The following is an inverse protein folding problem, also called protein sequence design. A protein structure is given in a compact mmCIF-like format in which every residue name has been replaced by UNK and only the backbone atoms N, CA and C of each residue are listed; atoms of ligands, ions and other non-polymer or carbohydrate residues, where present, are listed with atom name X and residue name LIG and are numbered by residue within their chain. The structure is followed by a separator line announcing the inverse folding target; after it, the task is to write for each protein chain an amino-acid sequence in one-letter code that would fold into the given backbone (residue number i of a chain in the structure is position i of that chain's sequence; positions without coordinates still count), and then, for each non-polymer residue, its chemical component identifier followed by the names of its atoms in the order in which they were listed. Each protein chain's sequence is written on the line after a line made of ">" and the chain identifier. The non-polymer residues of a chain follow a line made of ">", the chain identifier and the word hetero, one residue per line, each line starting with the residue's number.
data_IF_195061410897
#
_entry.id   IF_195061410897
#
_cell.length_a   1.000
_cell.length_b   1.000
_cell.length_c   1.000
_cell.angle_alpha   90.00
_cell.angle_beta   90.00
_cell.angle_gamma   90.00
#
_symmetry.space_group_name_H-M   'P 1'
#
loop_
_entity.id
_entity.type
_entity.pdbx_description
1 polymer ?
#
# COMPACT_ATOMS: atom_id res chain seq x y z
N UNK A 1 -18.39 57.31 22.41
CA UNK A 1 -18.23 58.65 21.93
C UNK A 1 -16.64 58.64 23.14
N UNK A 2 -15.55 57.97 22.22
CA UNK A 2 -14.45 58.40 22.69
C UNK A 2 -13.52 57.37 21.48
N UNK A 3 -13.23 58.25 20.32
CA UNK A 3 -12.20 57.78 19.26
C UNK A 3 -11.19 57.66 19.13
N UNK A 4 -10.52 56.29 18.69
CA UNK A 4 -9.12 55.76 18.53
C UNK A 4 -8.18 56.70 17.65
N UNK A 5 -8.76 57.84 16.88
CA UNK A 5 -8.43 58.77 15.70
C UNK A 5 -7.45 59.60 16.06
N UNK A 6 -7.07 59.70 17.86
CA UNK A 6 -5.80 60.76 18.19
C UNK A 6 -4.65 60.15 18.15
N UNK A 7 -4.46 59.15 18.46
CA UNK A 7 -2.85 58.15 18.86
C UNK A 7 -2.49 58.33 17.10
N UNK A 8 -2.49 57.79 16.16
CA UNK A 8 -2.51 57.66 14.84
C UNK A 8 -1.79 59.03 14.15
N UNK A 9 -2.30 60.33 14.80
CA UNK A 9 -1.55 61.74 13.88
C UNK A 9 -0.90 62.09 14.30
N UNK A 10 -0.43 62.04 16.27
CA UNK A 10 1.03 62.21 16.43
C UNK A 10 2.08 61.53 16.01
N UNK A 11 1.86 60.37 15.79
CA UNK A 11 3.16 59.74 15.60
C UNK A 11 3.34 59.84 14.28
N UNK A 12 2.60 59.81 13.18
CA UNK A 12 2.48 60.35 11.54
C UNK A 12 3.21 62.07 11.93
N UNK A 13 2.88 62.75 12.64
CA UNK A 13 3.08 63.90 12.66
C UNK A 13 5.24 63.75 12.83
N UNK A 14 5.10 63.20 13.95
CA UNK A 14 6.45 63.31 14.13
C UNK A 14 8.03 62.44 13.53
N UNK A 15 7.05 61.47 13.03
CA UNK A 15 7.86 60.75 11.99
C UNK A 15 7.85 61.46 10.18
N UNK A 16 7.16 62.43 10.36
CA UNK A 16 7.05 62.88 8.69
C UNK A 16 8.57 64.41 9.34
N UNK A 17 8.40 65.17 10.50
CA UNK A 17 9.63 65.68 11.09
C UNK A 17 10.91 65.01 11.21
N UNK A 18 11.10 63.98 11.05
CA UNK A 18 12.17 63.22 11.35
C UNK A 18 13.10 62.76 10.23
N UNK A 19 11.93 63.08 8.75
CA UNK A 19 12.86 62.62 8.00
C UNK A 19 13.41 63.34 6.77
N UNK A 20 13.45 64.57 7.52
CA UNK A 20 13.73 65.65 6.43
C UNK A 20 15.13 66.51 6.88
N UNK A 21 15.68 65.39 7.94
CA UNK A 21 17.68 65.54 8.50
C UNK A 21 18.09 64.10 8.17
N UNK A 22 19.06 64.71 7.39
CA UNK A 22 20.23 63.23 6.81
C UNK A 22 20.59 62.43 7.83
N UNK A 23 20.96 63.20 9.02
CA UNK A 23 21.53 62.38 10.06
C UNK A 23 20.91 61.54 10.98
N UNK A 24 19.34 61.64 10.60
CA UNK A 24 18.50 60.96 11.32
C UNK A 24 17.50 59.82 10.50
N UNK A 25 17.68 60.09 8.88
CA UNK A 25 17.29 58.79 8.16
C UNK A 25 18.04 57.54 8.69
N UNK A 26 19.60 57.76 8.68
CA UNK A 26 20.29 56.70 9.12
C UNK A 26 19.99 56.28 10.64
N UNK A 27 19.80 56.74 11.60
CA UNK A 27 19.20 56.34 12.92
C UNK A 27 17.59 55.43 12.65
N UNK A 28 16.67 55.88 12.11
CA UNK A 28 15.84 55.58 11.39
C UNK A 28 15.90 53.93 10.84
N UNK A 29 16.58 53.91 9.65
CA UNK A 29 16.80 53.10 9.25
C UNK A 29 17.57 51.79 10.37
N UNK A 30 18.53 51.95 11.19
CA UNK A 30 19.09 51.32 11.36
C UNK A 30 18.36 50.70 12.71
N UNK A 31 17.54 51.46 13.47
CA UNK A 31 16.15 50.71 14.16
C UNK A 31 15.40 50.22 13.26
N UNK A 32 14.72 50.16 12.05
CA UNK A 32 13.86 49.35 11.39
C UNK A 32 14.78 47.80 11.24
N UNK A 33 15.75 48.09 10.57
CA UNK A 33 16.83 46.95 10.74
C UNK A 33 16.44 46.28 11.46
N UNK A 34 17.26 46.82 13.08
CA UNK A 34 17.33 46.12 14.06
C UNK A 34 16.27 45.38 14.66
N UNK A 35 15.00 46.40 14.82
CA UNK A 35 13.23 45.44 15.04
C UNK A 35 13.23 44.10 14.08
N UNK A 36 13.94 44.30 12.94
CA UNK A 36 13.40 43.58 11.60
C UNK A 36 14.47 41.97 11.80
N UNK A 37 15.74 42.27 12.31
CA UNK A 37 16.40 41.38 12.60
C UNK A 37 16.42 40.78 14.03
N UNK A 38 15.87 41.57 15.17
CA UNK A 38 15.24 40.92 16.22
C UNK A 38 14.36 40.19 16.13
N UNK A 39 12.69 40.10 15.03
CA UNK A 39 11.57 39.79 14.72
C UNK A 39 11.85 38.45 13.87
N UNK A 40 12.94 38.77 13.16
CA UNK A 40 13.63 37.05 12.26
C UNK A 40 14.28 36.66 13.32
N UNK A 41 15.24 37.18 14.41
CA UNK A 41 16.50 36.21 15.42
C UNK A 41 15.45 35.71 16.09
N UNK A 42 14.16 36.21 16.89
CA UNK A 42 12.97 35.68 17.32
C UNK A 42 12.44 34.88 16.39
N UNK A 43 12.04 34.67 14.92
CA UNK A 43 11.15 34.09 14.28
C UNK A 43 11.96 33.13 14.45
N UNK A 44 13.48 32.53 14.03
CA UNK A 44 14.50 31.86 13.58
C UNK A 44 14.39 31.12 15.35
N UNK A 45 14.63 31.50 16.27
CA UNK A 45 15.30 31.14 17.66
C UNK A 45 13.43 30.44 18.05
N UNK A 46 12.57 30.45 17.21
CA UNK A 46 11.54 29.51 17.16
C UNK A 46 11.51 28.63 16.76
N UNK A 47 12.46 28.13 15.83
CA UNK A 47 12.82 27.25 14.93
C UNK A 47 14.37 26.26 15.15
N UNK A 48 14.88 27.39 15.62
CA UNK A 48 16.31 26.38 16.65
C UNK A 48 16.83 26.33 18.09
N UNK A 49 15.99 25.18 18.15
CA UNK A 49 16.56 23.92 19.10
C UNK A 49 17.35 23.03 18.57
N UNK A 50 17.98 23.36 18.55
CA UNK A 50 19.30 22.27 17.78
C UNK A 50 19.88 21.69 18.91
N UNK A 51 19.91 21.03 19.92
CA UNK A 51 20.55 20.46 20.88
C UNK A 51 19.62 18.85 21.55
N UNK A 52 19.67 18.13 21.15
CA UNK A 52 19.43 16.63 21.38
C UNK A 52 18.24 16.02 22.57
N UNK A 53 17.20 16.23 22.32
CA UNK A 53 16.07 15.30 22.10
C UNK A 53 15.28 15.00 21.56
N UNK A 54 14.54 13.64 21.20
CA UNK A 54 13.60 13.89 20.49
C UNK A 54 12.60 14.12 21.15
N UNK A 55 11.89 15.38 21.11
CA UNK A 55 10.30 15.81 21.47
C UNK A 55 9.46 14.56 21.20
N UNK A 56 9.16 13.50 22.38
CA UNK A 56 8.63 12.31 22.66
C UNK A 56 7.14 12.93 22.64
N UNK A 57 6.65 12.82 20.95
CA UNK A 57 5.39 12.74 20.61
C UNK A 57 4.64 11.34 20.98
N UNK A 58 5.73 10.33 21.80
CA UNK A 58 5.38 9.03 22.07
C UNK A 58 4.80 9.62 23.84
N UNK A 59 5.04 10.35 24.50
CA UNK A 59 4.41 10.73 25.87
C UNK A 59 3.12 11.28 25.41
N UNK A 60 2.25 11.32 24.33
CA UNK A 60 0.89 12.41 24.09
C UNK A 60 -0.52 11.47 24.22
N UNK A 61 -0.05 9.94 23.68
CA UNK A 61 -1.19 8.77 23.50
C UNK A 61 -1.20 7.95 24.76
N UNK A 62 -2.28 7.61 25.23
CA UNK A 62 -2.84 7.22 26.28
C UNK A 62 -2.54 5.88 26.21
N UNK A 63 -2.29 5.04 27.99
CA UNK A 63 -1.85 3.84 27.68
C UNK A 63 -0.30 3.18 27.63
N UNK A 64 0.40 1.95 27.87
CA UNK A 64 1.40 1.62 27.43
C UNK A 64 1.01 0.72 26.38
N UNK A 65 2.43 0.84 25.45
CA UNK A 65 2.38 -0.06 23.83
C UNK A 65 2.34 -1.58 24.50
N UNK A 66 1.96 -2.28 23.76
CA UNK A 66 1.95 -3.66 23.95
C UNK A 66 2.18 -4.65 22.43
N UNK A 67 1.74 -3.97 21.37
CA UNK A 67 1.84 -4.38 20.26
C UNK A 67 1.82 -3.98 19.11
N UNK A 68 2.26 -4.16 18.03
CA UNK A 68 2.40 -3.66 16.92
C UNK A 68 2.55 -4.22 14.97
N UNK A 69 1.48 -4.21 14.84
CA UNK A 69 1.92 -4.16 13.58
C UNK A 69 2.63 -3.19 12.24
N UNK A 70 3.48 -4.07 11.45
CA UNK A 70 3.91 -2.78 10.68
C UNK A 70 3.88 -3.58 9.11
N UNK A 71 3.86 -2.37 8.53
CA UNK A 71 3.53 -2.84 7.24
C UNK A 71 4.51 -1.57 6.09
N UNK A 72 5.38 -1.79 5.40
CA UNK A 72 6.21 -1.12 4.74
C UNK A 72 5.98 -1.75 3.46
N UNK A 73 6.25 -0.58 2.42
CA UNK A 73 6.86 -0.77 0.70
C UNK A 73 8.14 -0.91 1.05
N UNK A 74 8.62 -1.74 0.06
CA UNK A 74 10.06 -2.01 -0.11
C UNK A 74 10.97 -0.56 -0.88
N UNK A 75 11.88 -0.98 -0.78
CA UNK A 75 13.22 0.54 -0.83
C UNK A 75 12.95 0.77 -2.35
N UNK A 76 14.23 1.40 -2.46
CA UNK A 76 14.24 1.86 -4.24
C UNK A 76 14.65 1.27 -4.27
N UNK A 77 13.74 0.91 -6.17
CA UNK A 77 14.23 -0.27 -7.15
C UNK A 77 14.57 0.23 -8.53
N UNK A 78 14.96 -0.43 -9.47
CA UNK A 78 14.96 0.04 -10.66
C UNK A 78 13.45 -0.05 -11.08
N UNK A 79 13.59 0.59 -12.44
CA UNK A 79 12.13 0.17 -13.55
C UNK A 79 11.77 -1.16 -13.32
N UNK A 80 10.41 -1.61 -13.51
CA UNK A 80 9.87 -2.44 -13.54
C UNK A 80 9.66 -3.40 -14.87
N UNK A 81 9.04 -1.65 -15.86
CA UNK A 81 8.61 -1.94 -16.94
C UNK A 81 8.57 -0.93 -17.84
N UNK A 82 9.84 -0.48 -17.91
CA UNK A 82 10.07 0.57 -19.60
C UNK A 82 9.37 0.83 -20.30
N UNK A 83 8.95 2.29 -21.12
CA UNK A 83 7.97 1.88 -21.82
C UNK A 83 9.12 1.58 -23.09
N UNK A 84 8.04 1.50 -24.59
CA UNK A 84 9.34 0.79 -26.02
C UNK A 84 9.84 2.10 -26.55
N UNK A 85 9.98 3.42 -25.73
CA UNK A 85 10.58 4.31 -26.72
C UNK A 85 11.30 5.15 -25.50
N UNK A 86 11.48 4.56 -24.42
CA UNK A 86 12.56 5.26 -23.37
C UNK A 86 14.06 4.77 -23.97
N UNK A 87 14.67 6.19 -23.52
CA UNK A 87 15.84 6.23 -23.98
C UNK A 87 17.04 4.81 -22.98
N UNK A 88 16.27 5.00 -21.79
CA UNK A 88 16.89 4.10 -20.66
C UNK A 88 16.26 2.58 -20.31
N UNK A 89 15.66 2.31 -21.01
CA UNK A 89 14.92 1.05 -21.52
C UNK A 89 15.90 -0.07 -21.69
N UNK A 90 17.04 0.25 -21.55
CA UNK A 90 17.73 -1.20 -21.67
C UNK A 90 18.88 -1.63 -20.20
N UNK A 91 19.18 -2.49 -20.02
CA UNK A 91 19.30 -3.07 -18.70
C UNK A 91 21.02 -2.64 -18.77
N UNK A 92 21.54 -2.04 -19.60
CA UNK A 92 22.66 -1.69 -19.25
C UNK A 92 23.01 -0.39 -18.90
N UNK A 93 21.97 0.39 -18.52
CA UNK A 93 22.04 1.50 -17.97
C UNK A 93 21.61 1.19 -16.19
N UNK A 94 21.23 0.04 -15.84
CA UNK A 94 20.91 0.11 -14.72
C UNK A 94 21.71 -1.20 -14.16
N UNK A 95 22.51 -0.84 -12.36
CA UNK A 95 23.26 -1.79 -12.05
C UNK A 95 22.66 -3.03 -11.60
N UNK A 96 21.08 -3.39 -11.24
CA UNK A 96 20.24 -4.77 -11.52
C UNK A 96 19.28 -5.12 -12.50
N UNK A 97 18.80 -6.01 -12.50
CA UNK A 97 17.68 -6.45 -13.52
C UNK A 97 16.53 -5.89 -12.74
N UNK A 98 15.72 -5.85 -13.83
CA UNK A 98 13.97 -4.79 -13.88
C UNK A 98 13.66 -5.12 -12.61
N UNK A 99 13.01 -3.84 -11.68
CA UNK A 99 11.93 -4.03 -10.59
C UNK A 99 12.56 -4.87 -9.29
N UNK A 100 14.26 -4.81 -9.59
CA UNK A 100 15.05 -5.34 -8.53
C UNK A 100 15.67 -4.05 -7.44
N UNK A 101 15.46 -4.50 -6.26
CA UNK A 101 16.33 -3.73 -4.93
C UNK A 101 17.91 -3.41 -5.45
N UNK A 102 17.61 -1.94 -5.67
CA UNK A 102 19.23 -1.70 -5.72
C UNK A 102 20.01 -1.50 -3.77
N UNK A 103 21.35 -0.95 -4.25
CA UNK A 103 22.35 -0.79 -2.71
C UNK A 103 21.49 0.64 -2.15
N UNK A 104 21.06 1.65 -2.58
CA UNK A 104 20.12 2.43 -1.89
C UNK A 104 18.54 1.83 -1.24
N UNK A 105 18.42 1.10 -2.13
CA UNK A 105 16.93 0.79 -1.55
C UNK A 105 17.65 -0.07 -0.22
N UNK A 106 18.51 -1.28 0.21
CA UNK A 106 19.06 -1.57 1.28
C UNK A 106 19.23 -0.80 2.04
N UNK A 107 19.98 0.21 1.94
CA UNK A 107 20.59 1.28 3.33
C UNK A 107 19.15 1.58 3.55
N UNK A 108 18.40 2.20 2.61
CA UNK A 108 17.05 2.82 3.70
C UNK A 108 16.08 1.96 4.18
N UNK A 109 16.13 0.29 3.41
CA UNK A 109 16.05 -0.58 4.67
C UNK A 109 16.17 -0.87 5.78
N UNK A 110 17.73 -0.83 5.92
CA UNK A 110 17.93 -0.85 7.36
C UNK A 110 18.41 0.61 8.21
N UNK A 111 18.48 1.41 7.85
CA UNK A 111 17.69 2.80 8.23
C UNK A 111 16.38 2.69 9.13
N UNK A 112 15.72 2.32 7.97
CA UNK A 112 14.03 2.25 8.59
C UNK A 112 14.10 1.33 9.83
N UNK A 113 15.00 0.02 9.75
CA UNK A 113 15.30 -1.09 10.81
C UNK A 113 15.29 -0.97 12.00
N UNK A 114 16.81 0.64 11.54
CA UNK A 114 17.12 0.71 13.04
C UNK A 114 16.54 1.86 13.77
N UNK A 115 15.65 2.84 12.68
CA UNK A 115 14.58 3.50 13.37
C UNK A 115 13.53 2.68 14.33
N UNK A 116 12.99 1.74 13.45
CA UNK A 116 12.14 0.91 13.96
C UNK A 116 12.59 -0.17 15.52
N UNK A 117 14.06 -0.25 15.60
CA UNK A 117 14.35 -0.76 17.24
C UNK A 117 14.74 0.50 18.15
N UNK A 118 14.25 1.71 17.47
CA UNK A 118 14.70 2.77 18.40
C UNK A 118 13.11 2.96 19.01
N UNK A 119 12.15 2.84 18.40
CA UNK A 119 10.95 3.51 18.46
C UNK A 119 10.38 1.79 19.14
N UNK A 120 10.67 0.95 19.29
CA UNK A 120 10.09 -0.37 19.75
C UNK A 120 10.82 -0.75 20.83
N UNK A 121 12.19 -0.45 21.12
CA UNK A 121 12.70 -0.98 22.50
C UNK A 121 12.03 -1.13 23.32
N UNK A 122 10.91 -0.73 23.94
CA UNK A 122 10.09 -1.26 24.75
C UNK A 122 9.35 -2.53 24.61
N UNK A 123 9.56 -2.98 23.21
CA UNK A 123 8.42 -4.06 23.17
C UNK A 123 9.24 -4.96 22.82
N UNK A 124 10.84 -4.98 22.14
CA UNK A 124 11.64 -5.97 21.37
C UNK A 124 13.00 -5.74 22.33
N UNK A 125 13.18 -7.08 22.63
CA UNK A 125 14.35 -7.64 23.84
C UNK A 125 15.45 -7.47 22.99
N UNK A 126 17.20 -6.79 23.49
CA UNK A 126 17.76 -6.50 22.51
C UNK A 126 18.38 -7.78 21.46
N UNK A 127 18.23 -8.88 21.62
CA UNK A 127 18.34 -10.45 21.50
C UNK A 127 17.02 -10.99 20.84
N UNK A 128 17.17 -11.16 19.09
CA UNK A 128 16.49 -11.82 18.55
C UNK A 128 15.51 -13.05 18.80
N UNK A 129 14.28 -13.37 18.37
CA UNK A 129 13.75 -14.50 19.63
C UNK A 129 12.49 -14.53 18.24
N UNK A 130 11.85 -15.89 17.59
CA UNK A 130 10.97 -16.05 16.96
C UNK A 130 9.57 -16.04 17.62
N UNK A 131 9.53 -15.71 19.30
CA UNK A 131 8.49 -15.78 20.40
C UNK A 131 8.24 -14.23 20.45
N UNK A 132 8.79 -13.18 19.83
CA UNK A 132 8.55 -11.93 19.61
C UNK A 132 8.37 -11.09 19.01
N UNK A 133 8.82 -11.43 17.64
CA UNK A 133 8.58 -11.39 16.30
C UNK A 133 8.09 -12.26 15.02
N UNK A 134 7.09 -11.89 14.16
CA UNK A 134 6.83 -12.59 12.89
C UNK A 134 7.26 -11.60 11.86
N UNK A 135 7.86 -12.02 10.93
CA UNK A 135 8.03 -11.35 9.25
C UNK A 135 7.67 -12.17 8.12
N UNK A 136 6.39 -11.20 7.68
CA UNK A 136 6.30 -11.81 6.05
C UNK A 136 6.49 -10.84 5.13
N UNK A 137 6.71 -11.27 3.76
CA UNK A 137 7.33 -10.59 2.70
C UNK A 137 6.07 -11.50 1.55
N UNK A 138 5.97 -10.32 0.49
CA UNK A 138 5.20 -10.77 -0.61
C UNK A 138 6.77 -11.67 -0.98
N UNK A 139 5.82 -12.44 -2.38
CA UNK A 139 6.99 -13.40 -3.01
C UNK A 139 7.77 -12.40 -3.90
N UNK A 140 8.36 -11.79 -3.92
CA UNK A 140 9.07 -11.09 -4.60
C UNK A 140 10.66 -10.73 -4.49
N UNK A 141 11.61 -10.50 -5.12
CA UNK A 141 12.80 -10.69 -4.77
C UNK A 141 13.11 -8.92 -3.35
N UNK A 142 12.29 -8.20 -4.46
CA UNK A 142 12.51 -6.68 -3.76
C UNK A 142 12.09 -6.75 -2.66
N UNK A 143 11.38 -6.90 -1.86
CA UNK A 143 10.26 -7.04 -1.17
C UNK A 143 10.69 -8.14 0.11
N UNK A 144 11.30 -8.86 -0.30
CA UNK A 144 12.34 -10.13 0.59
C UNK A 144 13.88 -9.55 1.10
N UNK A 145 14.28 -8.96 0.05
CA UNK A 145 15.65 -8.11 0.63
C UNK A 145 14.98 -6.89 1.21
N UNK A 146 14.12 -6.22 1.09
CA UNK A 146 14.09 -5.45 2.07
C UNK A 146 13.49 -5.62 3.14
N UNK A 147 12.97 -6.33 3.78
CA UNK A 147 12.40 -7.43 4.63
C UNK A 147 13.90 -7.43 5.59
N UNK A 148 15.07 -8.56 4.43
CA UNK A 148 16.19 -9.24 5.11
C UNK A 148 17.46 -7.54 5.60
N UNK A 149 16.93 -6.68 4.77
CA UNK A 149 18.27 -5.46 5.12
C UNK A 149 17.22 -4.41 6.35
N UNK A 150 15.99 -4.88 6.39
CA UNK A 150 15.06 -3.99 7.70
C UNK A 150 15.51 -5.07 8.87
N UNK A 151 16.05 -6.15 9.01
CA UNK A 151 16.03 -6.88 9.87
C UNK A 151 17.73 -6.54 10.29
N UNK A 152 18.34 -6.63 9.57
CA UNK A 152 19.91 -6.37 9.72
C UNK A 152 19.90 -4.81 10.78
N UNK A 153 18.89 -4.43 10.24
CA UNK A 153 19.33 -3.05 11.35
C UNK A 153 18.13 -2.82 12.40
N UNK A 154 17.32 -3.61 12.47
CA UNK A 154 16.93 -3.70 13.57
C UNK A 154 17.17 -4.81 14.73
N UNK A 155 17.70 -5.93 14.24
CA UNK A 155 18.46 -7.35 15.35
C UNK A 155 20.24 -7.09 15.04
N UNK A 156 20.71 -5.95 14.76
CA UNK A 156 21.94 -6.13 15.03
C UNK A 156 22.64 -7.01 15.96
N UNK A 157 23.56 -8.17 15.99
CA UNK A 157 23.60 -9.21 16.46
C UNK A 157 24.80 -8.39 18.20
N UNK A 158 24.26 -9.24 18.96
CA UNK A 158 24.43 -8.67 20.32
C UNK A 158 24.87 -10.63 21.19
N UNK A 159 25.89 -10.16 22.11
CA UNK A 159 26.40 -11.02 22.66
C UNK A 159 26.39 -12.43 22.35
N UNK A 160 25.17 -13.39 22.89
CA UNK A 160 24.76 -14.49 22.49
C UNK A 160 24.29 -14.68 20.57
N UNK A 161 23.71 -13.84 20.41
CA UNK A 161 23.35 -14.05 18.93
C UNK A 161 24.57 -13.44 17.71
N UNK A 162 25.97 -13.02 18.35
CA UNK A 162 27.28 -13.05 17.47
C UNK A 162 27.72 -14.33 17.10
N UNK A 163 26.73 -14.97 15.82
CA UNK A 163 27.51 -15.94 15.61
C UNK A 163 28.49 -16.55 14.51
N UNK A 164 29.39 -14.90 14.29
CA UNK A 164 30.61 -14.89 13.39
C UNK A 164 31.28 -13.21 13.56
N UNK A 165 32.30 -13.17 13.86
CA UNK A 165 32.47 -11.91 14.77
C UNK A 165 33.21 -11.01 13.52
N UNK A 166 33.19 -11.58 11.94
CA UNK A 166 33.58 -10.67 10.95
C UNK A 166 32.32 -10.09 10.29
N UNK A 167 31.16 -10.68 10.98
CA UNK A 167 29.65 -10.61 9.88
C UNK A 167 28.98 -10.06 11.65
N UNK A 168 28.49 -8.76 11.12
CA UNK A 168 27.39 -7.99 11.71
C UNK A 168 26.56 -8.13 11.57
N UNK A 169 25.80 -9.39 11.71
CA UNK A 169 24.29 -9.66 10.62
C UNK A 169 24.34 -11.44 11.42
N UNK A 170 22.36 -11.46 11.70
CA UNK A 170 22.11 -12.52 12.04
C UNK A 170 21.45 -12.54 10.71
N UNK A 171 21.03 -14.55 10.94
CA UNK A 171 20.09 -14.81 10.21
C UNK A 171 18.29 -14.72 10.78
N UNK A 172 17.34 -14.25 10.42
CA UNK A 172 16.25 -13.73 10.75
C UNK A 172 15.46 -14.11 9.73
N UNK A 173 14.43 -14.83 9.83
CA UNK A 173 13.28 -15.88 8.87
C UNK A 173 12.54 -15.00 8.40
N UNK A 174 11.96 -14.66 6.80
CA UNK A 174 11.29 -14.10 6.77
C UNK A 174 10.37 -14.98 5.57
N UNK A 175 9.25 -14.81 6.03
CA UNK A 175 8.09 -15.68 5.16
C UNK A 175 7.54 -15.44 4.32
N UNK A 176 7.10 -16.01 3.24
CA UNK A 176 6.43 -15.77 2.40
C UNK A 176 5.37 -17.00 1.81
N UNK A 177 4.47 -16.65 1.02
CA UNK A 177 3.48 -16.92 0.20
C UNK A 177 3.66 -16.66 -1.60
N UNK A 178 3.56 -17.61 -2.09
CA UNK A 178 3.78 -17.57 -3.58
C UNK A 178 2.27 -16.34 -3.88
N UNK A 179 2.61 -15.25 -4.32
CA UNK A 179 1.65 -14.28 -4.86
C UNK A 179 0.31 -14.44 -5.46
N UNK A 180 0.48 -15.34 -6.25
CA UNK A 180 -0.56 -16.14 -6.58
C UNK A 180 -1.80 -16.98 -5.33
N UNK A 181 -1.11 -17.20 -4.92
CA UNK A 181 -1.88 -17.85 -3.39
C UNK A 181 -2.33 -16.97 -2.27
N UNK A 182 -1.78 -15.63 -2.13
CA UNK A 182 -1.60 -15.03 -1.42
C UNK A 182 -2.47 -13.62 -1.02
N UNK A 183 -4.33 -14.17 -0.61
CA UNK A 183 -4.93 -13.41 -0.64
C UNK A 183 -4.87 -12.06 0.57
N UNK A 184 -3.69 -12.46 1.38
CA UNK A 184 -3.40 -11.00 2.59
C UNK A 184 -2.38 -10.12 2.03
N UNK A 185 -1.39 -10.36 2.00
CA UNK A 185 0.27 -9.47 1.84
C UNK A 185 0.22 -9.05 0.80
N UNK A 186 0.13 -9.72 -0.54
CA UNK A 186 0.17 -9.89 -2.04
C UNK A 186 -1.27 -9.62 -2.28
N UNK A 187 -2.29 -10.12 -1.77
CA UNK A 187 -3.73 -9.56 -2.22
C UNK A 187 -3.85 -10.12 -3.46
N UNK A 188 -3.44 -11.02 -4.29
CA UNK A 188 -3.19 -11.66 -5.63
C UNK A 188 -3.49 -12.79 -5.78
N UNK A 189 -4.20 -13.11 -4.94
CA UNK A 189 -5.03 -14.69 -5.26
C UNK A 189 -6.42 -14.34 -5.66
N UNK A 190 -6.24 -15.90 -6.54
CA UNK A 190 -8.06 -14.67 -7.59
C UNK A 190 -8.89 -14.86 -6.78
N UNK A 191 -9.47 -13.64 -7.20
CA UNK A 191 -10.96 -13.35 -6.56
C UNK A 191 -12.16 -12.62 -7.31
N UNK A 192 -12.74 -13.68 -8.44
CA UNK A 192 -13.70 -13.20 -9.38
C UNK A 192 -14.77 -12.43 -8.76
N UNK A 193 -15.20 -11.91 -7.60
CA UNK A 193 -16.00 -11.39 -7.01
C UNK A 193 -15.61 -9.75 -6.97
N UNK A 194 -14.02 -10.13 -6.61
CA UNK A 194 -13.53 -8.68 -7.21
C UNK A 194 -13.31 -7.95 -8.28
N UNK A 195 -12.86 -8.62 -9.12
CA UNK A 195 -12.56 -8.76 -10.13
C UNK A 195 -14.09 -8.02 -11.39
N UNK A 196 -14.90 -8.48 -11.26
CA UNK A 196 -16.62 -8.09 -11.21
C UNK A 196 -16.88 -7.20 -11.18
N UNK A 197 -16.23 -6.16 -9.38
CA UNK A 197 -17.25 -5.37 -8.61
C UNK A 197 -15.81 -4.20 -9.21
N UNK A 198 -14.65 -4.90 -9.82
CA UNK A 198 -13.53 -3.57 -10.39
C UNK A 198 -14.01 -2.84 -11.71
N UNK A 199 -14.36 -4.53 -12.59
CA UNK A 199 -14.85 -4.12 -14.11
C UNK A 199 -16.29 -3.11 -13.83
N UNK A 200 -17.39 -3.28 -12.88
CA UNK A 200 -18.76 -2.83 -12.44
C UNK A 200 -18.37 -1.34 -12.04
N UNK A 201 -16.95 -1.16 -11.33
CA UNK A 201 -16.74 0.28 -10.97
C UNK A 201 -15.83 0.82 -12.11
N UNK A 202 -15.27 0.36 -12.97
CA UNK A 202 -14.41 1.13 -14.38
C UNK A 202 -15.41 1.06 -15.16
N UNK A 203 -16.62 0.61 -15.43
CA UNK A 203 -18.19 0.72 -16.14
C UNK A 203 -18.77 1.97 -16.05
N UNK A 204 -19.09 2.25 -15.19
CA UNK A 204 -20.01 3.06 -14.47
C UNK A 204 -19.39 4.64 -14.55
N UNK A 205 -20.70 5.63 -14.98
CA UNK A 205 -21.02 7.00 -15.86
C UNK A 205 -19.52 7.69 -15.03
N UNK A 206 -19.60 7.64 -13.60
CA UNK A 206 -18.84 8.45 -13.42
C UNK A 206 -17.16 8.56 -13.62
N UNK A 207 -16.89 6.82 -13.67
CA UNK A 207 -15.47 6.57 -13.94
C UNK A 207 -15.21 6.70 -15.36
N UNK A 208 -15.87 6.23 -15.65
CA UNK A 208 -15.90 6.95 -17.40
C UNK A 208 -16.17 8.16 -17.75
N UNK A 209 -16.52 9.08 -17.12
CA UNK A 209 -16.38 10.25 -17.30
C UNK A 209 -14.93 10.98 -16.48
N UNK A 210 -14.62 10.15 -15.81
CA UNK A 210 -13.38 10.66 -15.17
C UNK A 210 -12.30 10.14 -16.32
N UNK A 211 -12.67 8.95 -16.95
CA UNK A 211 -11.43 8.67 -17.78
C UNK A 211 -11.03 9.40 -19.12
N UNK A 212 -12.19 9.57 -19.53
CA UNK A 212 -12.49 10.27 -21.13
C UNK A 212 -12.56 12.10 -20.40
N UNK A 213 -11.93 12.25 -19.43
CA UNK A 213 -11.52 13.96 -18.61
C UNK A 213 -10.33 13.78 -19.25
N UNK A 214 -9.90 12.43 -19.38
CA UNK A 214 -8.14 12.40 -19.13
C UNK A 214 -7.33 11.88 -21.08
N UNK A 215 -8.38 11.55 -21.47
CA UNK A 215 -8.61 11.01 -22.94
C UNK A 215 -6.92 11.51 -23.67
N UNK A 216 -6.79 12.81 -23.35
CA UNK A 216 -5.87 13.47 -24.41
C UNK A 216 -4.44 13.51 -23.53
N UNK A 217 -4.10 13.12 -22.58
CA UNK A 217 -3.00 12.72 -21.74
C UNK A 217 -2.96 11.49 -22.12
N UNK A 218 -3.90 10.85 -21.96
CA UNK A 218 -3.90 9.08 -22.34
C UNK A 218 -3.20 9.01 -23.64
N UNK A 219 -3.83 9.74 -24.73
CA UNK A 219 -3.47 9.61 -26.33
C UNK A 219 -1.79 10.12 -26.30
N UNK A 220 -1.41 11.97 -25.76
CA UNK A 220 -0.32 11.58 -25.82
C UNK A 220 0.91 10.97 -25.25
N UNK A 221 0.44 10.07 -24.11
CA UNK A 221 1.51 9.02 -23.52
C UNK A 221 1.65 7.99 -24.37
N UNK A 222 0.52 8.04 -25.24
CA UNK A 222 0.13 6.25 -25.85
C UNK A 222 1.39 6.76 -26.77
N UNK A 223 1.32 7.58 -27.20
CA UNK A 223 2.16 8.35 -29.08
C UNK A 223 3.41 8.53 -28.64
N UNK A 224 3.91 9.16 -27.53
CA UNK A 224 5.32 9.06 -27.07
C UNK A 224 6.02 7.96 -26.67
N UNK A 225 5.19 7.13 -25.85
CA UNK A 225 5.77 5.86 -25.02
C UNK A 225 5.57 4.59 -26.36
N UNK A 226 5.16 4.75 -26.95
CA UNK A 226 5.59 3.57 -27.74
C UNK A 226 4.44 2.70 -27.59
N UNK A 227 3.59 2.75 -26.34
CA UNK A 227 2.32 1.36 -26.25
C UNK A 227 1.00 2.04 -25.70
N UNK A 228 -0.26 1.48 -26.24
CA UNK A 228 -1.24 1.80 -25.31
C UNK A 228 -1.13 2.50 -24.20
N UNK A 229 -1.52 3.38 -24.03
CA UNK A 229 -2.01 3.92 -22.50
C UNK A 229 -3.81 4.23 -22.47
N UNK A 230 -4.45 3.07 -21.59
CA UNK A 230 -5.57 3.40 -21.42
C UNK A 230 -6.59 3.68 -20.45
N UNK A 231 -5.53 3.24 -19.25
CA UNK A 231 -5.94 3.27 -18.01
C UNK A 231 -4.95 4.23 -16.90
N UNK A 232 -5.54 4.30 -15.85
CA UNK A 232 -4.84 5.00 -14.82
C UNK A 232 -3.70 4.58 -14.37
N UNK A 233 -3.77 2.85 -14.44
CA UNK A 233 -2.56 2.21 -13.96
C UNK A 233 -1.23 2.33 -15.45
N UNK A 234 -2.09 2.33 -16.60
CA UNK A 234 -1.00 2.39 -17.58
C UNK A 234 -0.23 3.68 -17.58
N UNK A 235 -0.68 4.50 -17.28
CA UNK A 235 -0.09 5.83 -16.99
C UNK A 235 0.79 6.14 -15.48
N UNK A 236 0.08 5.42 -14.30
CA UNK A 236 0.88 5.92 -13.65
C UNK A 236 2.31 4.58 -13.39
N UNK A 237 2.69 3.24 -14.60
CA UNK A 237 3.57 2.49 -14.88
C UNK A 237 4.64 3.73 -15.31
N UNK A 238 3.83 3.87 -16.43
CA UNK A 238 5.14 5.16 -16.95
C UNK A 238 5.66 5.90 -16.14
N UNK A 239 4.36 6.75 -15.43
CA UNK A 239 4.82 8.02 -14.44
C UNK A 239 5.89 7.67 -13.75
N UNK A 240 5.98 6.30 -13.21
CA UNK A 240 6.90 5.29 -12.31
C UNK A 240 8.53 5.36 -12.72
N UNK A 241 8.57 5.06 -14.19
CA UNK A 241 9.17 4.65 -14.99
C UNK A 241 10.23 6.33 -14.97
N UNK A 242 9.49 7.32 -15.54
CA UNK A 242 10.09 8.61 -15.69
C UNK A 242 10.58 9.23 -13.78
N UNK A 243 9.93 8.77 -13.28
CA UNK A 243 9.91 9.31 -11.82
C UNK A 243 11.83 8.75 -11.35
N UNK A 244 11.67 6.82 -11.17
CA UNK A 244 12.93 6.51 -11.23
C UNK A 244 13.90 6.60 -12.08
N UNK A 245 14.15 6.61 -13.60
CA UNK A 245 15.02 7.94 -14.78
C UNK A 245 15.77 9.48 -13.68
N UNK A 246 14.45 9.82 -12.98
CA UNK A 246 14.73 11.38 -12.97
C UNK A 246 15.49 11.31 -11.19
N UNK A 247 15.26 9.87 -10.50
CA UNK A 247 15.84 9.43 -9.11
C UNK A 247 17.50 9.39 -9.28
N UNK A 248 17.87 9.04 -10.81
CA UNK A 248 19.34 8.70 -10.58
C UNK A 248 19.56 9.37 -11.86
N UNK A 249 19.00 11.01 -11.92
CA UNK A 249 19.93 12.19 -12.93
C UNK A 249 19.82 11.43 -14.54
N UNK A 250 18.86 10.66 -14.67
CA UNK A 250 18.78 10.79 -15.91
C UNK A 250 17.70 11.89 -16.91
N UNK A 251 18.33 12.11 -18.09
CA UNK A 251 18.04 12.84 -18.54
C UNK A 251 16.78 12.58 -19.33
N UNK A 252 15.45 12.70 -18.81
CA UNK A 252 14.50 12.62 -19.26
C UNK A 252 14.16 13.38 -20.98
N UNK A 253 13.42 12.94 -21.63
CA UNK A 253 13.08 12.98 -23.00
C UNK A 253 12.00 14.59 -23.05
N UNK A 254 12.40 15.10 -23.94
CA UNK A 254 11.79 16.23 -24.19
C UNK A 254 10.28 16.52 -24.04
N UNK A 255 9.46 15.34 -24.40
CA UNK A 255 8.65 15.48 -24.66
C UNK A 255 7.96 15.07 -23.04
N UNK A 256 8.32 14.92 -22.37
CA UNK A 256 8.02 14.62 -21.10
C UNK A 256 7.95 15.73 -20.29
N UNK A 257 8.55 17.48 -20.27
CA UNK A 257 8.50 18.56 -20.14
C UNK A 257 6.99 18.78 -20.21
N UNK A 258 6.30 18.55 -20.64
CA UNK A 258 4.99 19.00 -20.66
C UNK A 258 3.97 18.01 -19.85
N UNK A 259 4.05 16.83 -19.00
CA UNK A 259 3.12 16.16 -18.46
C UNK A 259 4.16 15.69 -16.77
N UNK A 260 5.40 15.58 -16.93
CA UNK A 260 6.06 14.92 -16.00
C UNK A 260 5.81 16.20 -15.01
N UNK A 261 6.07 15.91 -13.50
CA UNK A 261 5.59 16.65 -12.18
C UNK A 261 4.77 17.54 -12.66
N UNK A 262 3.64 17.53 -14.13
CA UNK A 262 2.69 18.34 -13.89
C UNK A 262 1.28 17.57 -13.29
N UNK A 263 0.23 18.28 -13.04
CA UNK A 263 -0.78 18.34 -11.71
C UNK A 263 -1.52 17.41 -12.41
N UNK A 264 -1.87 17.10 -13.82
CA UNK A 264 -2.60 15.87 -14.79
C UNK A 264 -1.99 14.50 -14.50
N UNK A 265 -0.84 14.50 -15.21
CA UNK A 265 -0.74 13.24 -15.11
C UNK A 265 0.19 12.28 -13.52
N UNK A 266 -0.09 13.92 -12.43
CA UNK A 266 0.83 13.79 -10.86
C UNK A 266 -0.81 13.00 -10.17
N UNK A 267 -1.85 13.63 -10.65
CA UNK A 267 -3.04 13.17 -10.47
C UNK A 267 -3.65 11.73 -10.99
N UNK A 268 -3.49 11.62 -12.06
CA UNK A 268 -3.69 10.09 -13.07
C UNK A 268 -2.98 9.39 -12.05
N UNK A 269 -1.59 9.14 -12.12
CA UNK A 269 -0.71 8.35 -11.63
C UNK A 269 -1.15 8.18 -9.51
N UNK A 270 -1.68 9.19 -9.55
CA UNK A 270 -1.74 8.95 -8.04
C UNK A 270 -3.04 7.84 -7.61
N UNK A 271 -4.09 8.61 -8.40
CA UNK A 271 -5.27 8.65 -8.29
C UNK A 271 -5.46 6.82 -8.31
N UNK A 272 -4.33 5.94 -9.74
CA UNK A 272 -4.82 4.71 -9.70
C UNK A 272 -3.97 4.35 -8.28
N UNK A 273 -3.40 4.49 -7.30
CA UNK A 273 -3.39 4.21 -6.12
C UNK A 273 -4.25 3.90 -5.05
N UNK A 274 -5.70 4.42 -5.30
CA UNK A 274 -6.84 4.17 -4.85
C UNK A 274 -7.69 3.06 -5.62
N UNK A 275 -7.66 2.74 -6.82
CA UNK A 275 -8.31 2.17 -7.34
C UNK A 275 -8.70 1.03 -6.68
N UNK A 276 -7.65 0.03 -6.21
CA UNK A 276 -7.66 -1.51 -5.87
C UNK A 276 -8.61 -1.13 -4.58
N UNK A 277 -9.54 -0.24 -3.87
CA UNK A 277 -9.97 -0.77 -2.62
C UNK A 277 -10.84 0.77 -2.73
N UNK A 278 -11.36 1.52 -3.92
CA UNK A 278 -11.73 2.49 -4.19
C UNK A 278 -13.13 3.02 -3.46
N UNK A 279 -14.22 1.37 -3.53
CA UNK A 279 -15.00 1.46 -2.78
C UNK A 279 -15.14 0.71 -1.64
N UNK A 280 -15.79 0.81 -0.71
CA UNK A 280 -16.46 -0.49 0.60
C UNK A 280 -16.10 -1.85 0.06
N UNK A 281 -16.86 -2.14 -1.30
CA UNK A 281 -16.46 -3.81 -1.91
C UNK A 281 -15.41 -4.36 -2.18
N UNK A 282 -14.19 -3.19 -2.67
CA UNK A 282 -13.08 -3.12 -3.38
C UNK A 282 -12.21 -3.62 -1.93
N UNK A 283 -12.18 -2.23 -1.49
CA UNK A 283 -11.99 -2.60 -0.06
C UNK A 283 -11.74 -3.95 0.77
N UNK A 284 -13.21 -4.49 0.79
CA UNK A 284 -13.59 -5.67 1.71
C UNK A 284 -12.30 -6.82 0.91
N UNK A 285 -12.78 -7.03 0.06
CA UNK A 285 -11.86 -7.95 -0.99
C UNK A 285 -10.41 -8.17 -1.36
N UNK A 286 -9.70 -6.65 -1.19
CA UNK A 286 -8.73 -6.43 -1.37
C UNK A 286 -7.66 -6.69 -0.11
N UNK A 287 -7.94 -5.14 0.70
CA UNK A 287 -6.81 -4.95 2.29
C UNK A 287 -7.69 -5.60 3.25
N UNK A 288 -9.13 -5.74 3.09
CA UNK A 288 -10.09 -6.85 4.12
C UNK A 288 -9.21 -7.76 5.00
N UNK A 289 -9.46 -8.79 3.70
CA UNK A 289 -8.68 -9.59 4.10
C UNK A 289 -6.80 -9.52 5.25
N UNK A 290 -6.13 -8.75 5.29
CA UNK A 290 -4.71 -8.34 6.23
C UNK A 290 -5.46 -7.66 7.41
N UNK A 291 -6.51 -6.41 7.15
CA UNK A 291 -6.81 -5.30 7.97
C UNK A 291 -7.85 -6.75 8.81
N UNK A 292 -8.64 -8.02 8.57
CA UNK A 292 -9.45 -8.59 9.43
C UNK A 292 -8.38 -9.50 10.21
N UNK A 293 -7.32 -9.60 9.70
CA UNK A 293 -6.29 -10.09 10.29
C UNK A 293 -5.29 -9.75 11.58
N UNK A 294 -4.84 -8.42 11.20
CA UNK A 294 -4.27 -7.23 11.96
C UNK A 294 -5.38 -7.63 13.20
N UNK A 295 -6.27 -7.30 13.36
CA UNK A 295 -7.66 -6.85 13.96
C UNK A 295 -8.07 -7.70 14.78
N UNK A 296 -7.60 -9.17 14.34
CA UNK A 296 -7.58 -10.32 14.92
C UNK A 296 -6.88 -10.76 15.93
N UNK A 297 -5.37 -10.30 15.39
CA UNK A 297 -4.26 -10.69 16.40
C UNK A 297 -4.36 -9.15 17.56
N UNK A 298 -4.79 -8.17 17.15
CA UNK A 298 -5.04 -7.27 18.33
C UNK A 298 -5.88 -7.42 19.06
N UNK A 299 -7.17 -8.22 18.78
CA UNK A 299 -7.60 -9.19 20.17
C UNK A 299 -7.25 -9.78 21.00
N UNK A 300 -6.64 -10.56 20.13
CA UNK A 300 -6.09 -12.01 20.81
C UNK A 300 -4.85 -11.82 21.75
N UNK A 301 -4.35 -10.46 21.57
CA UNK A 301 -3.11 -9.62 22.46
C UNK A 301 -3.64 -8.98 23.40
N UNK A 302 -4.74 -8.38 23.37
CA UNK A 302 -5.20 -7.64 24.29
C UNK A 302 -6.37 -8.64 24.99
N UNK A 303 -6.23 -9.91 24.71
CA UNK A 303 -7.35 -11.00 25.33
C UNK A 303 -5.75 -11.88 26.47
N UNK A 304 -5.02 -11.75 26.03
CA UNK A 304 -3.91 -12.99 26.34
C UNK A 304 -4.22 -14.26 25.68
N UNK A 305 -4.64 -14.39 24.61
CA UNK A 305 -4.70 -15.73 23.19
C UNK A 305 -3.54 -15.98 22.87
N UNK A 306 -3.34 -14.59 22.07
CA UNK A 306 -2.59 -14.76 21.15
C UNK A 306 -1.15 -15.31 21.17
N UNK A 307 -0.74 -16.73 20.63
CA UNK A 307 0.46 -17.76 20.59
C UNK A 307 0.76 -17.83 19.33
N UNK A 308 2.29 -17.95 19.18
CA UNK A 308 2.89 -17.34 20.37
C UNK A 308 2.56 -15.52 20.81
N UNK A 309 2.50 -14.83 21.99
CA UNK A 309 2.44 -14.03 22.61
C UNK A 309 3.62 -12.71 22.05
N UNK A 310 3.81 -12.62 20.37
CA UNK A 310 4.42 -12.01 20.08
C UNK A 310 4.20 -10.48 19.86
N UNK A 311 5.07 -9.51 20.09
CA UNK A 311 5.14 -8.18 20.46
C UNK A 311 5.10 -7.32 19.40
N UNK A 312 6.06 -8.09 17.83
CA UNK A 312 5.55 -7.16 16.69
C UNK A 312 5.08 -8.45 15.34
N UNK A 313 4.59 -7.49 14.06
CA UNK A 313 4.38 -8.26 13.28
C UNK A 313 4.56 -7.60 11.96
N UNK A 314 5.39 -8.09 11.22
CA UNK A 314 5.92 -7.27 9.91
C UNK A 314 5.17 -7.43 8.72
N UNK A 315 5.16 -6.51 7.59
CA UNK A 315 4.47 -7.21 6.56
C UNK A 315 5.48 -6.65 5.76
N UNK A 316 6.13 -7.31 4.85
CA UNK A 316 7.23 -6.06 3.50
C UNK A 316 6.60 -6.72 2.55
N UNK A 317 5.83 -5.38 1.58
CA UNK A 317 5.24 -4.97 0.72
C UNK A 317 5.16 -3.83 -0.31
N UNK A 318 4.14 -3.84 -0.66
CA UNK A 318 4.22 -3.07 -2.03
C UNK A 318 3.17 -1.22 -1.93
N UNK A 319 3.68 -0.42 -3.01
CA UNK A 319 3.16 0.62 -2.65
C UNK A 319 1.50 0.52 -2.79
N UNK A 320 1.34 -0.14 -3.66
CA UNK A 320 -0.84 -0.79 -3.96
C UNK A 320 -1.08 -1.14 -2.21
N UNK A 321 0.13 -1.97 -1.39
CA UNK A 321 -0.34 -2.56 -0.38
C UNK A 321 -0.24 -1.67 0.69
N UNK A 322 0.64 -0.37 0.51
CA UNK A 322 0.02 0.60 1.64
C UNK A 322 -0.93 1.49 1.38
N UNK A 323 -1.18 1.94 0.02
CA UNK A 323 -2.30 2.59 -0.65
C UNK A 323 -3.55 1.91 -0.41
N UNK A 324 -3.56 0.73 -0.64
CA UNK A 324 -4.86 0.04 -0.64
C UNK A 324 -5.50 -0.24 1.11
N UNK A 325 -4.37 -0.06 2.30
CA UNK A 325 -4.46 -0.48 3.56
C UNK A 325 -5.20 0.98 3.78
N UNK A 326 -4.61 2.42 3.25
CA UNK A 326 -4.37 3.06 3.87
C UNK A 326 -5.92 3.97 3.70
N UNK A 327 -6.50 3.59 2.57
CA UNK A 327 -7.81 3.83 1.54
C UNK A 327 -9.01 2.98 2.30
N UNK A 328 -8.06 1.81 2.37
CA UNK A 328 -9.46 1.02 2.79
C UNK A 328 -10.09 1.32 4.42
N UNK A 329 -9.20 2.03 5.31
CA UNK A 329 -9.14 2.68 6.34
C UNK A 329 -9.86 4.25 6.23
N UNK A 330 -9.92 5.13 5.27
CA UNK A 330 -9.81 6.40 5.04
C UNK A 330 -8.95 7.04 5.40
N UNK A 331 -7.90 6.71 5.38
CA UNK A 331 -6.63 7.57 5.87
C UNK A 331 -5.72 7.76 4.82
N UNK A 332 -5.94 7.65 3.52
CA UNK A 332 -5.44 7.65 2.16
C UNK A 332 -5.02 9.32 1.48
N UNK A 333 -4.50 10.09 1.12
CA UNK A 333 -4.01 10.93 0.64
C UNK A 333 -3.85 10.62 -0.49
N UNK A 334 -4.29 11.02 -1.81
CA UNK A 334 -3.75 10.96 -3.08
C UNK A 334 -2.25 11.22 -3.08
N UNK A 335 -1.38 10.03 -3.11
CA UNK A 335 -0.35 9.96 -3.62
C UNK A 335 0.69 8.85 -4.20
N UNK A 336 1.56 9.03 -4.47
CA UNK A 336 2.32 7.85 -4.80
C UNK A 336 3.18 7.20 -3.34
N UNK A 337 2.84 6.49 -2.76
CA UNK A 337 3.61 6.11 -1.36
C UNK A 337 5.00 5.91 -1.44
N UNK A 338 6.07 6.76 -0.78
CA UNK A 338 7.26 6.84 -1.11
C UNK A 338 8.17 5.53 -1.10
N UNK A 339 9.35 5.14 -1.44
CA UNK A 339 10.18 3.81 -1.25
C UNK A 339 10.53 4.38 0.35
N UNK A 340 10.28 2.90 0.99
CA UNK A 340 9.96 2.80 3.13
C UNK A 340 8.84 3.04 3.09
N UNK A 341 7.61 3.59 2.49
CA UNK A 341 6.63 4.26 3.06
C UNK A 341 6.21 2.78 4.25
N UNK A 342 5.81 3.37 5.66
CA UNK A 342 5.69 2.57 6.59
C UNK A 342 4.21 3.15 7.36
N UNK A 343 3.50 1.83 7.80
CA UNK A 343 2.42 1.91 8.35
C UNK A 343 2.44 1.64 9.30
N UNK A 344 2.36 1.89 10.74
CA UNK A 344 2.66 1.53 12.36
C UNK A 344 1.33 1.46 12.92
N UNK A 345 0.33 0.22 12.97
CA UNK A 345 -0.89 -0.13 13.95
C UNK A 345 -0.27 0.14 15.13
N UNK A 346 -0.11 0.38 16.28
CA UNK A 346 0.10 0.04 17.39
C UNK A 346 -1.12 0.13 18.16
N UNK A 347 -1.29 -0.94 19.06
CA UNK A 347 -2.13 -1.43 20.59
C UNK A 347 -1.65 -1.08 21.51
N UNK A 348 -2.10 -0.19 22.28
CA UNK A 348 -2.03 0.09 23.83
C UNK A 348 -3.06 -0.02 24.31
N UNK A 349 -2.51 -0.56 26.12
CA UNK A 349 -3.85 -0.36 27.18
C UNK A 349 -3.88 0.62 28.01
N UNK A 350 -4.53 1.23 28.21
CA UNK A 350 -4.38 2.42 29.44
C UNK A 350 -5.03 1.48 30.71
N UNK A 351 -5.16 2.71 31.70
CA UNK A 351 -5.40 2.87 33.04
C UNK A 351 -6.24 1.79 33.58
N UNK A 352 -7.12 1.72 32.57
CA UNK A 352 -8.64 1.04 32.80
C UNK A 352 -8.69 0.13 32.05
N UNK A 353 -7.16 -1.28 31.42
CA UNK A 353 -7.63 -2.45 30.46
C UNK A 353 -8.45 -1.81 29.73
N UNK A 354 -8.80 -0.72 28.92
CA UNK A 354 -8.71 -0.88 27.63
C UNK A 354 -8.17 -0.96 26.66
N UNK A 355 -8.16 -1.89 25.39
CA UNK A 355 -7.21 -1.51 24.29
C UNK A 355 -7.78 -0.54 23.25
N UNK A 356 -6.80 0.23 23.48
CA UNK A 356 -7.08 1.11 22.58
C UNK A 356 -5.91 1.19 20.78
N UNK A 357 -6.19 1.45 19.88
CA UNK A 357 -5.53 1.56 18.65
C UNK A 357 -4.87 3.01 17.98
N UNK A 358 -3.83 3.28 17.72
CA UNK A 358 -3.31 3.93 16.79
C UNK A 358 -2.66 3.56 15.67
N UNK A 359 -3.13 4.41 14.68
CA UNK A 359 -2.64 4.52 13.09
C UNK A 359 -1.34 5.48 12.81
N UNK A 360 -0.19 5.19 12.46
CA UNK A 360 0.71 6.02 12.16
C UNK A 360 1.42 6.06 10.38
N UNK A 361 1.59 7.37 9.80
CA UNK A 361 2.29 6.81 8.48
C UNK A 361 3.37 7.38 8.19
N UNK A 362 4.08 6.90 8.36
CA UNK A 362 5.93 7.27 7.86
C UNK A 362 6.19 7.75 6.81
N UNK A 363 6.19 8.55 6.16
CA UNK A 363 6.26 8.81 4.21
C UNK A 363 7.35 9.57 4.62
N UNK A 364 7.98 10.34 4.93
CA UNK A 364 9.10 11.25 5.40
C UNK A 364 9.74 10.72 5.83
N UNK A 365 11.11 11.71 6.31
CA UNK A 365 12.47 11.85 6.92
C UNK A 365 11.55 12.34 8.61
N UNK A 366 10.90 12.95 8.37
CA UNK A 366 10.08 13.34 9.81
C UNK A 366 9.68 12.28 10.37
N UNK A 367 9.27 12.55 12.00
CA UNK A 367 8.43 12.08 12.77
C UNK A 367 7.32 11.70 12.95
N UNK A 368 6.29 10.44 12.35
CA UNK A 368 5.29 10.48 11.98
C UNK A 368 3.92 10.85 13.18
N UNK A 369 3.41 11.22 13.35
CA UNK A 369 1.92 11.85 14.06
C UNK A 369 1.14 10.46 14.02
N UNK A 370 0.17 10.44 15.01
CA UNK A 370 -0.58 9.59 14.97
C UNK A 370 -1.97 9.99 13.94
N UNK A 371 -2.66 9.24 13.17
CA UNK A 371 -3.71 9.64 12.08
C UNK A 371 -4.81 9.88 12.79
N UNK A 372 -5.68 10.86 12.24
CA UNK A 372 -7.50 11.14 12.81
C UNK A 372 -8.05 9.76 12.27
N UNK A 373 -8.11 8.56 12.89
CA UNK A 373 -9.17 7.60 12.64
C UNK A 373 -10.63 8.21 12.56
N UNK A 374 -11.22 8.12 11.52
CA UNK A 374 -12.40 8.48 11.17
C UNK A 374 -13.98 8.03 11.72
N UNK A 375 -14.01 9.16 12.76
CA UNK A 375 -15.37 8.70 13.35
C UNK A 375 -15.10 8.28 14.56
N UNK A 376 -13.45 8.30 15.01
CA UNK A 376 -12.61 7.52 16.62
C UNK A 376 -11.54 8.58 16.81
N UNK A 377 -10.74 9.34 16.28
CA UNK A 377 -9.65 9.69 16.92
C UNK A 377 -8.48 9.27 16.94
N UNK A 378 -7.45 10.10 17.36
CA UNK A 378 -5.81 9.45 16.99
C UNK A 378 -5.39 7.91 17.61
N UNK A 379 -6.07 7.99 19.22
CA UNK A 379 -6.11 6.56 19.55
C UNK A 379 -7.56 6.16 20.26
N UNK A 380 -7.93 5.21 19.36
CA UNK A 380 -9.36 4.19 19.17
C UNK A 380 -9.73 3.17 19.82
N UNK A 381 -10.75 2.99 20.75
CA UNK A 381 -10.69 1.45 21.19
C UNK A 381 -10.82 0.42 20.31
N UNK A 382 -10.86 -0.33 20.41
CA UNK A 382 -10.39 -1.49 19.73
C UNK A 382 -11.91 -1.86 19.23
N UNK A 383 -12.79 -1.98 19.98
CA UNK A 383 -13.83 -2.74 19.91
C UNK A 383 -15.01 -1.49 19.00
N UNK A 384 -14.74 0.12 19.59
CA UNK A 384 -15.18 1.07 18.34
C UNK A 384 -14.85 0.97 16.76
N UNK A 385 -13.09 0.37 16.80
CA UNK A 385 -12.35 0.39 15.53
C UNK A 385 -12.58 -0.94 14.47
N UNK A 386 -13.38 -1.66 15.32
CA UNK A 386 -13.86 -2.93 15.07
C UNK A 386 -15.11 -2.53 14.20
N UNK A 387 -16.15 -1.79 15.09
CA UNK A 387 -17.23 -1.37 14.22
C UNK A 387 -16.80 -0.36 13.14
N UNK A 388 -16.63 0.24 13.39
CA UNK A 388 -16.49 1.75 12.31
C UNK A 388 -16.27 0.89 11.07
N UNK A 389 -14.89 -0.22 10.80
CA UNK A 389 -14.74 -1.05 9.61
C UNK A 389 -14.91 -2.17 9.02
N UNK A 390 -16.07 -2.51 10.06
CA UNK A 390 -16.70 -4.04 9.94
C UNK A 390 -17.43 -4.25 8.97
N UNK A 391 -17.82 -2.99 7.82
CA UNK A 391 -18.06 -3.23 6.31
C UNK A 391 -17.35 -4.09 5.42
N UNK A 392 -15.62 -3.69 5.57
CA UNK A 392 -14.15 -3.91 5.35
C UNK A 392 -13.47 -5.36 5.66
N UNK A 393 -14.31 -5.57 6.62
CA UNK A 393 -14.03 -6.90 7.11
C UNK A 393 -14.15 -7.81 6.47
N UNK A 394 -14.06 -9.13 5.45
CA UNK A 394 -14.59 -10.09 5.18
C UNK A 394 -14.91 -11.27 6.58
N UNK A 395 -16.06 -11.68 6.39
CA UNK A 395 -16.29 -12.86 7.42
C UNK A 395 -15.80 -14.20 6.45
N UNK A 396 -16.18 -14.27 5.49
CA UNK A 396 -15.22 -15.69 4.80
C UNK A 396 -14.51 -15.09 3.57
N UNK A 397 -13.85 -14.92 3.32
CA UNK A 397 -12.86 -14.35 2.08
C UNK A 397 -13.52 -15.30 0.76
N UNK A 398 -12.64 -16.41 0.88
CA UNK A 398 -12.87 -17.37 -0.06
C UNK A 398 -14.21 -17.39 -0.87
N UNK A 399 -15.58 -17.66 0.21
CA UNK A 399 -16.74 -17.19 -0.41
C UNK A 399 -17.13 -16.61 -1.06
N UNK A 400 -16.19 -15.14 -0.46
CA UNK A 400 -16.99 -13.86 -0.54
C UNK A 400 -16.16 -14.16 -2.04
N UNK A 401 -14.96 -13.96 -2.44
CA UNK A 401 -14.50 -14.15 -3.69
C UNK A 401 -15.22 -15.37 -4.69
N UNK A 402 -15.85 -16.06 -4.14
CA UNK A 402 -16.94 -16.74 -5.57
C UNK A 402 -18.08 -15.98 -5.91
N UNK A 403 -18.18 -15.90 -6.99
CA UNK A 403 -19.58 -15.33 -7.75
C UNK A 403 -20.45 -16.60 -7.87
N UNK A 404 -21.90 -15.72 -8.19
CA UNK A 404 -22.95 -16.66 -8.54
C UNK A 404 -22.56 -17.41 -9.84
N UNK A 405 -23.13 -18.61 -10.38
CA UNK A 405 -23.00 -19.23 -11.63
C UNK A 405 -23.47 -18.23 -12.90
N UNK A 406 -24.77 -17.51 -12.08
CA UNK A 406 -25.00 -16.46 -13.35
C UNK A 406 -24.52 -15.45 -13.68
N UNK A 407 -23.18 -14.77 -12.77
CA UNK A 407 -22.69 -13.71 -13.00
C UNK A 407 -21.10 -14.12 -13.99
N UNK A 408 -20.83 -15.69 -14.09
CA UNK A 408 -19.72 -15.72 -14.62
C UNK A 408 -19.80 -15.96 -16.03
N UNK A 409 -18.65 -15.04 -16.91
CA UNK A 409 -18.42 -15.28 -18.34
C UNK A 409 -18.68 -16.72 -18.73
N UNK A 410 -18.92 -16.70 -19.63
CA UNK A 410 -19.30 -18.35 -20.39
C UNK A 410 -17.65 -18.82 -20.56
N UNK A 411 -16.76 -18.59 -20.58
CA UNK A 411 -15.30 -18.75 -20.30
C UNK A 411 -15.29 -19.29 -19.06
N UNK A 412 -15.27 -19.18 -18.25
CA UNK A 412 -15.35 -19.15 -16.49
C UNK A 412 -16.02 -20.15 -16.13
N UNK A 413 -17.60 -20.29 -17.01
CA UNK A 413 -18.52 -21.43 -16.45
C UNK A 413 -18.08 -22.45 -17.35
N UNK A 414 -17.82 -23.70 -16.59
CA UNK A 414 -17.38 -25.04 -17.13
C UNK A 414 -18.00 -25.47 -17.67
N UNK A 415 -19.29 -24.60 -18.38
CA UNK A 415 -20.00 -25.73 -19.25
C UNK A 415 -19.78 -26.48 -21.25
N UNK A 416 -18.33 -26.28 -20.82
CA UNK A 416 -17.87 -26.72 -22.56
C UNK A 416 -17.14 -28.20 -21.92
N UNK A 417 -17.15 -28.58 -20.58
CA UNK A 417 -16.64 -29.77 -20.36
C UNK A 417 -17.81 -30.17 -19.79
N UNK A 418 -19.22 -29.66 -19.14
CA UNK A 418 -20.37 -30.25 -18.53
C UNK A 418 -21.00 -30.82 -20.29
N UNK A 419 -21.05 -29.72 -20.84
CA UNK A 419 -21.65 -30.25 -22.29
C UNK A 419 -21.06 -31.47 -23.18
N UNK A 420 -20.09 -31.33 -23.02
CA UNK A 420 -18.58 -32.37 -23.47
C UNK A 420 -19.15 -33.97 -22.55
N UNK A 421 -19.35 -33.74 -21.23
CA UNK A 421 -19.97 -34.84 -20.90
C UNK A 421 -21.51 -35.13 -20.90
N UNK A 422 -22.19 -34.60 -21.22
CA UNK A 422 -23.38 -34.75 -21.48
C UNK A 422 -23.63 -35.02 -22.77
N UNK A 423 -22.93 -34.67 -24.08
CA UNK A 423 -22.83 -35.20 -25.20
C UNK A 423 -22.61 -36.53 -25.09
N UNK A 424 -21.10 -37.21 -25.00
CA UNK A 424 -20.68 -38.13 -24.28
C UNK A 424 -21.94 -39.25 -23.67
N UNK A 425 -22.49 -39.08 -22.73
CA UNK A 425 -23.44 -39.57 -22.52
C UNK A 425 -24.71 -39.82 -23.59
N UNK A 426 -24.84 -38.99 -24.10
CA UNK A 426 -26.11 -39.60 -24.84
C UNK A 426 -25.43 -40.43 -26.38
N UNK A 427 -24.37 -40.22 -26.70
CA UNK A 427 -23.45 -40.71 -27.68
C UNK A 427 -23.71 -42.36 -26.81
N UNK A 428 -23.27 -42.76 -25.79
CA UNK A 428 -23.01 -43.91 -25.53
C UNK A 428 -24.86 -44.31 -25.21
N UNK A 429 -25.93 -43.52 -24.81
CA UNK A 429 -27.27 -44.04 -24.46
C UNK A 429 -27.76 -44.48 -26.25
N UNK A 430 -27.12 -43.72 -26.85
CA UNK A 430 -27.25 -43.92 -28.88
C UNK A 430 -26.99 -45.18 -28.92
N UNK A 431 -25.72 -45.41 -28.51
CA UNK A 431 -25.01 -46.66 -29.25
C UNK A 431 -25.35 -47.92 -27.66
N UNK A 432 -26.15 -47.67 -27.26
CA UNK A 432 -26.56 -48.43 -26.15
C UNK A 432 -27.94 -49.28 -26.63
N UNK A 433 -28.56 -48.31 -27.29
CA UNK A 433 -30.09 -48.13 -28.07
C UNK A 433 -29.68 -48.98 -29.30
N UNK A 434 -29.09 -48.73 -29.92
CA UNK A 434 -28.16 -49.58 -31.50
C UNK A 434 -28.23 -51.00 -31.30
N UNK A 435 -27.58 -51.00 -30.12
CA UNK A 435 -27.09 -52.53 -29.57
C UNK A 435 -28.10 -53.73 -28.95
N UNK A 436 -29.08 -52.53 -28.24
CA UNK A 436 -30.17 -53.19 -28.21
C UNK A 436 -31.23 -53.52 -28.89
N UNK A 437 -31.11 -53.01 -30.28
CA UNK A 437 -32.23 -53.09 -31.39
C UNK A 437 -31.36 -54.37 -32.02
N UNK A 438 -30.11 -54.43 -32.52
CA UNK A 438 -29.69 -55.62 -33.17
C UNK A 438 -29.73 -57.01 -32.14
N UNK A 439 -29.62 -56.31 -30.64
CA UNK A 439 -29.80 -57.78 -30.12
C UNK A 439 -31.31 -58.39 -30.42
N UNK A 440 -31.96 -57.69 -30.75
CA UNK A 440 -33.67 -57.93 -30.25
C UNK A 440 -34.09 -58.44 -31.50
N UNK A 441 -33.13 -57.91 -32.55
CA UNK A 441 -33.16 -57.76 -34.32
C UNK A 441 -32.59 -59.37 -34.71
N UNK A 442 -31.86 -59.65 -33.75
CA UNK A 442 -30.91 -60.96 -34.03
C UNK A 442 -31.67 -61.99 -32.91
N UNK A 443 -32.15 -61.76 -32.37
CA UNK A 443 -32.93 -62.91 -31.25
C UNK A 443 -33.81 -63.60 -32.11
N UNK A 444 -35.01 -62.33 -32.65
CA UNK A 444 -35.76 -62.79 -33.08
C UNK A 444 -36.26 -63.26 -34.74
N UNK A 445 -34.83 -63.06 -35.75
CA UNK A 445 -34.27 -64.19 -36.02
C UNK A 445 -34.19 -65.17 -35.69
N UNK A 446 -33.38 -65.74 -35.20
CA UNK A 446 -33.14 -67.08 -34.65
C UNK A 446 -34.33 -67.39 -34.18
N UNK A 447 -35.54 -66.63 -33.30
CA UNK A 447 -36.94 -67.18 -33.43
C UNK A 447 -37.35 -67.75 -34.54
N UNK A 448 -37.36 -66.84 -35.62
CA UNK A 448 -37.84 -67.21 -36.65
C UNK A 448 -37.28 -68.64 -37.64
N UNK A 449 -35.97 -68.63 -37.71
CA UNK A 449 -35.36 -69.44 -38.37
C UNK A 449 -35.74 -71.31 -37.50
N UNK A 450 -35.87 -70.47 -36.16
CA UNK A 450 -35.97 -72.24 -35.23
C UNK A 450 -37.64 -72.53 -35.34
N UNK A 451 -38.63 -71.98 -36.13
CA UNK A 451 -39.84 -72.03 -36.44
C UNK A 451 -39.93 -72.86 -37.70
N UNK A 452 -39.22 -72.21 -38.91
CA UNK A 452 -39.22 -72.68 -40.34
C UNK A 452 -38.26 -74.07 -40.09
N UNK A 453 -37.58 -74.85 -38.46
CA UNK A 453 -36.81 -76.03 -38.85
C UNK A 453 -37.53 -77.15 -38.72
N UNK A 454 -38.99 -76.77 -38.03
CA UNK A 454 -40.07 -77.57 -37.54
C UNK A 454 -41.25 -77.56 -38.43
N UNK A 455 -41.28 -77.09 -39.48
CA UNK A 455 -41.93 -76.72 -40.74
C UNK A 455 -42.15 -78.12 -41.69
#
# INVERSE_FOLDING_TARGET
>A
MFSRSRCGSLVASVALKMWNHPSQRCLILVCVICVLSFGLANALHGYANAEGHPVQISATLPGQLKFVHVIYRHGDRTPVDPYPTDPWGDRKFWSTGWGQLTNLGKQEHYELGKWLRNRYSSLLPPLYSNENIYVQSTDVDRTLMSAQSNLAGLYEPQGEDIWNTDISWQPIPVHTIPEKDDPIVAAKAPCPAYDYELASLESSPEFKALTEKHRDLFAYLSAKGGRPVKTFVDAQYLNNTLFIESLYNMTLPRWTEKVYGKEELTYVANFAFAISSYTRKLARLKAGPLLKDIFKRFKEKASGHLNPDRSMWVYSAHDTTVASVLNALKLFELHSPPYTACIMMELRVDETNTPLVSIFYKNTTAEPLPLDIPGCGPSCPLAKLKKIYQDVLPVDWERECKVSTMMMTYEEANLGTATGILILIVIALLFASYGLMIYYRRRNYKLYTSYSQMA
#
